data_IF_922858296030
#
_entry.id   IF_922858296030
#
_cell.length_a   1.000
_cell.length_b   1.000
_cell.length_c   1.000
_cell.angle_alpha   90.00
_cell.angle_beta   90.00
_cell.angle_gamma   90.00
#
_symmetry.space_group_name_H-M   'P 1'
#
loop_
_entity.id
_entity.type
_entity.pdbx_description
1 polymer ?
#
# COMPACT_ATOMS: atom_id res chain seq x y z
N UNK A 1 -11.00 -23.42 7.37
CA UNK A 1 -10.19 -24.34 6.49
C UNK A 1 -8.75 -23.28 6.38
N UNK A 2 -7.41 -24.37 5.81
CA UNK A 2 -6.48 -23.44 5.49
C UNK A 2 -6.79 -23.17 4.45
N UNK A 3 -6.23 -21.90 3.74
CA UNK A 3 -6.15 -20.92 2.22
C UNK A 3 -4.84 -21.53 1.85
N UNK A 4 -4.86 -22.22 0.64
CA UNK A 4 -3.30 -22.49 -0.17
C UNK A 4 -3.13 -21.31 -1.47
N UNK A 5 -2.45 -20.43 -0.77
CA UNK A 5 -1.93 -19.47 -2.31
C UNK A 5 -1.55 -20.08 -3.38
N UNK A 6 -1.61 -19.57 -4.48
CA UNK A 6 -0.68 -20.07 -5.46
C UNK A 6 -0.42 -19.03 -6.17
N UNK A 7 0.94 -19.28 -6.52
CA UNK A 7 1.94 -18.40 -7.30
C UNK A 7 0.92 -18.12 -8.49
N UNK A 8 1.18 -16.49 -8.76
CA UNK A 8 0.29 -16.20 -10.01
C UNK A 8 1.77 -15.21 -11.19
N UNK A 9 2.55 -14.52 -10.42
CA UNK A 9 3.89 -14.07 -10.89
C UNK A 9 5.28 -14.00 -9.78
N UNK A 10 6.08 -14.19 -10.64
CA UNK A 10 7.29 -13.90 -9.84
C UNK A 10 8.66 -13.60 -10.74
N UNK A 11 9.77 -13.22 -9.96
CA UNK A 11 10.71 -12.55 -10.81
C UNK A 11 11.17 -11.22 -10.84
N UNK A 12 10.63 -10.54 -9.42
CA UNK A 12 10.22 -9.42 -9.15
C UNK A 12 11.62 -8.70 -8.11
N UNK A 13 11.87 -7.75 -8.11
CA UNK A 13 13.04 -7.08 -7.06
C UNK A 13 12.29 -7.07 -5.69
N UNK A 14 11.45 -6.28 -5.53
CA UNK A 14 10.69 -6.17 -4.27
C UNK A 14 9.21 -5.31 -4.62
N UNK A 15 7.82 -5.91 -4.51
CA UNK A 15 6.92 -5.57 -4.97
C UNK A 15 5.77 -4.48 -3.60
N UNK A 16 5.37 -3.48 -4.08
CA UNK A 16 4.54 -2.61 -3.13
C UNK A 16 3.53 -1.97 -4.09
N UNK A 17 2.67 -1.77 -3.05
CA UNK A 17 1.85 -0.64 -3.46
C UNK A 17 0.67 -1.51 -4.63
N UNK A 18 0.48 -2.54 -4.15
CA UNK A 18 -0.70 -3.45 -4.86
C UNK A 18 -2.36 -2.67 -5.28
N UNK A 19 -2.68 -2.04 -6.65
CA UNK A 19 -4.34 -1.57 -6.86
C UNK A 19 -4.80 -2.58 -7.58
N UNK A 20 -5.87 -2.98 -7.74
CA UNK A 20 -6.67 -4.06 -8.89
C UNK A 20 -7.38 -2.71 -9.25
N UNK A 21 -7.25 -2.77 -10.94
CA UNK A 21 -8.21 -1.77 -11.62
C UNK A 21 -8.32 -1.99 -13.31
N UNK A 22 -8.92 -2.21 -14.02
CA UNK A 22 -9.46 -2.60 -15.00
C UNK A 22 -8.85 -4.08 -15.32
N UNK A 23 -9.22 -5.00 -14.81
CA UNK A 23 -8.98 -6.07 -14.72
C UNK A 23 -7.37 -6.39 -14.33
N UNK A 24 -6.96 -5.97 -13.87
CA UNK A 24 -5.17 -5.98 -13.86
C UNK A 24 -4.92 -6.12 -12.45
N UNK A 25 -3.68 -6.29 -11.55
CA UNK A 25 -3.39 -5.90 -10.42
C UNK A 25 -1.99 -5.06 -10.70
N UNK A 26 -2.36 -3.73 -10.30
CA UNK A 26 -1.12 -2.63 -10.59
C UNK A 26 0.00 -3.21 -9.25
N UNK A 27 1.32 -2.91 -9.44
CA UNK A 27 2.29 -2.50 -8.90
C UNK A 27 3.65 -1.78 -8.87
N UNK A 28 4.43 -1.65 -7.95
CA UNK A 28 5.36 -1.01 -7.95
C UNK A 28 5.89 -2.45 -7.34
N UNK A 29 7.43 -2.80 -8.50
CA UNK A 29 8.31 -3.16 -8.43
C UNK A 29 10.05 -2.33 -8.05
N UNK A 30 10.26 -1.95 -6.63
CA UNK A 30 10.49 -1.10 -6.11
C UNK A 30 12.09 -0.49 -6.19
N UNK A 31 12.69 -1.83 -6.28
CA UNK A 31 13.89 -1.93 -6.47
C UNK A 31 14.28 -2.47 -8.17
N UNK A 32 13.30 -2.89 -8.72
CA UNK A 32 13.21 -3.00 -10.35
C UNK A 32 12.91 -1.73 -10.65
N UNK A 33 12.87 -0.89 -10.34
CA UNK A 33 12.35 0.79 -10.85
C UNK A 33 11.40 0.82 -11.74
N UNK A 34 10.26 0.13 -11.07
CA UNK A 34 9.06 0.04 -12.79
C UNK A 34 7.99 -0.40 -11.83
N UNK A 35 6.50 0.36 -12.42
CA UNK A 35 5.74 0.30 -12.25
C UNK A 35 4.81 -0.82 -13.30
N UNK A 36 4.33 -1.92 -12.74
CA UNK A 36 3.76 -2.60 -13.32
C UNK A 36 2.72 -3.57 -13.61
N UNK A 37 2.27 -4.28 -14.45
CA UNK A 37 0.80 -4.93 -13.74
C UNK A 37 0.97 -6.60 -14.08
N UNK A 38 -0.05 -6.77 -13.66
CA UNK A 38 -0.36 -8.20 -14.23
C UNK A 38 -2.07 -8.92 -13.83
N UNK A 39 -2.39 -9.54 -15.11
CA UNK A 39 -3.89 -10.19 -15.50
C UNK A 39 -3.40 -11.62 -14.42
N UNK A 40 -5.33 -12.35 -13.91
CA UNK A 40 -5.13 -13.35 -13.49
C UNK A 40 -4.61 -14.38 -14.61
N UNK A 41 -4.15 -14.40 -15.37
CA UNK A 41 -3.52 -15.35 -16.24
C UNK A 41 -1.86 -15.22 -16.18
N UNK A 42 -1.28 -14.58 -15.26
CA UNK A 42 -0.16 -14.06 -15.54
C UNK A 42 0.42 -13.47 -16.60
N UNK A 43 -0.21 -12.68 -17.13
CA UNK A 43 0.57 -11.73 -18.43
C UNK A 43 0.94 -10.27 -17.64
N UNK A 44 2.24 -10.31 -17.41
CA UNK A 44 2.54 -9.12 -16.97
C UNK A 44 2.83 -7.82 -18.49
N UNK A 45 3.01 -6.40 -17.65
CA UNK A 45 3.29 -5.79 -18.31
C UNK A 45 3.93 -4.95 -17.60
N UNK A 46 4.87 -3.79 -18.25
CA UNK A 46 5.14 -2.73 -17.61
C UNK A 46 4.68 -1.92 -18.38
N UNK A 47 4.38 -0.71 -17.03
CA UNK A 47 3.89 0.81 -17.32
C UNK A 47 4.46 1.96 -17.53
N UNK A 48 5.26 1.82 -16.63
CA UNK A 48 6.26 3.16 -16.82
C UNK A 48 7.75 2.59 -15.87
N UNK A 49 8.70 2.85 -16.71
CA UNK A 49 10.00 2.34 -16.12
C UNK A 49 10.50 3.82 -15.27
N UNK A 50 10.89 3.58 -14.11
CA UNK A 50 11.19 4.65 -12.97
C UNK A 50 12.51 4.92 -12.85
N UNK A 51 13.48 4.64 -13.77
CA UNK A 51 14.86 4.61 -12.99
C UNK A 51 15.25 5.42 -11.93
N UNK A 52 16.02 5.05 -10.50
CA UNK A 52 16.46 5.93 -9.71
C UNK A 52 15.35 6.59 -8.95
N UNK A 53 13.91 5.96 -9.17
CA UNK A 53 12.79 7.01 -8.02
C UNK A 53 12.90 5.78 -7.05
N UNK A 54 12.79 4.61 -7.13
CA UNK A 54 12.24 3.49 -5.71
C UNK A 54 10.80 3.91 -5.74
N UNK A 55 9.79 3.27 -6.81
CA UNK A 55 8.45 3.62 -6.50
C UNK A 55 7.95 2.85 -5.94
N UNK A 56 7.14 2.94 -4.94
CA UNK A 56 6.38 2.61 -4.05
C UNK A 56 4.67 2.82 -3.66
N UNK A 57 3.87 3.57 -2.82
CA UNK A 57 2.44 3.53 -3.02
C UNK A 57 1.86 3.53 -4.74
N UNK A 58 1.29 3.38 -4.90
CA UNK A 58 0.44 3.56 -5.77
C UNK A 58 -0.95 3.92 -5.53
N UNK A 59 -1.49 4.88 -6.63
CA UNK A 59 -2.91 6.02 -6.60
C UNK A 59 -3.36 6.25 -8.08
N UNK A 60 -5.10 6.31 -8.08
CA UNK A 60 -5.52 6.62 -9.38
C UNK A 60 -5.79 7.66 -8.99
N UNK A 61 -5.89 8.55 -10.34
CA UNK A 61 -6.97 9.95 -10.05
C UNK A 61 -8.19 9.76 -10.46
N UNK A 62 -9.56 10.27 -10.31
CA UNK A 62 -11.08 10.32 -10.99
C UNK A 62 -10.76 10.73 -12.59
N UNK A 63 -9.52 11.16 -12.90
CA UNK A 63 -9.11 11.57 -14.43
C UNK A 63 -8.74 9.85 -15.05
N UNK A 64 -7.87 9.23 -14.33
CA UNK A 64 -7.61 7.71 -14.67
C UNK A 64 -6.44 8.05 -14.63
N UNK A 65 -5.51 8.96 -14.62
CA UNK A 65 -4.21 9.07 -14.26
C UNK A 65 -3.63 8.34 -12.99
N UNK A 66 -2.40 7.67 -13.64
CA UNK A 66 -1.60 6.85 -11.88
C UNK A 66 -0.76 8.16 -11.19
N UNK A 67 -1.01 7.91 -10.51
CA UNK A 67 0.15 8.94 -8.99
C UNK A 67 0.66 7.76 -8.64
N UNK A 68 2.33 7.76 -8.60
CA UNK A 68 3.27 6.93 -7.74
C UNK A 68 4.32 7.74 -6.96
N UNK A 69 4.32 7.29 -5.53
CA UNK A 69 5.72 7.31 -4.96
C UNK A 69 6.94 7.10 -5.35
N UNK A 70 7.71 8.98 -5.28
CA UNK A 70 8.81 8.47 -5.75
C UNK A 70 9.78 8.75 -4.53
N UNK A 71 10.33 7.23 -3.83
CA UNK A 71 10.73 7.28 -2.19
C UNK A 71 12.00 7.86 -2.89
N UNK A 72 13.44 8.10 -3.61
CA UNK A 72 14.48 8.49 -3.35
C UNK A 72 14.22 9.98 -3.22
N UNK A 73 13.75 10.75 -4.23
CA UNK A 73 12.98 12.27 -3.99
C UNK A 73 11.62 12.23 -3.26
N UNK A 74 11.78 12.99 -2.53
CA UNK A 74 9.56 12.94 -2.07
C UNK A 74 9.39 13.89 -2.67
N UNK A 75 8.95 13.24 -3.83
CA UNK A 75 7.76 13.21 -4.83
C UNK A 75 6.47 12.42 -5.31
N UNK A 76 5.42 13.14 -5.70
CA UNK A 76 4.36 11.79 -5.91
C UNK A 76 4.56 12.52 -7.64
N UNK A 77 4.84 10.95 -8.45
CA UNK A 77 4.64 11.12 -9.73
C UNK A 77 3.20 10.84 -10.78
N UNK A 78 3.00 11.93 -11.76
CA UNK A 78 2.01 11.48 -12.48
C UNK A 78 2.27 10.84 -13.93
N UNK A 79 2.02 9.73 -14.32
CA UNK A 79 1.88 8.98 -15.44
C UNK A 79 0.59 8.65 -15.78
N UNK A 80 0.72 9.58 -17.24
CA UNK A 80 -0.45 9.62 -17.88
C UNK A 80 0.04 8.63 -19.72
N UNK A 81 -0.26 7.36 -19.54
CA UNK A 81 0.49 7.00 -20.36
C UNK A 81 1.78 6.64 -20.42
N UNK A 82 2.87 7.19 -21.64
CA UNK A 82 4.37 7.31 -21.73
C UNK A 82 4.90 8.55 -21.34
N UNK A 83 3.86 9.33 -20.79
CA UNK A 83 4.02 10.59 -19.78
C UNK A 83 4.30 10.61 -18.23
N UNK A 84 5.83 10.57 -17.58
CA UNK A 84 5.78 10.96 -15.98
C UNK A 84 6.32 12.30 -15.94
N UNK A 85 5.27 12.76 -15.28
CA UNK A 85 5.61 14.52 -14.67
C UNK A 85 5.57 14.40 -12.98
N UNK A 86 6.64 15.60 -12.54
CA UNK A 86 6.48 15.21 -11.19
C UNK A 86 4.50 16.36 -10.69
N UNK A 87 3.54 15.68 -9.91
CA UNK A 87 2.62 16.09 -9.62
C UNK A 87 2.73 16.98 -8.68
N UNK A 88 3.42 16.61 -7.39
CA UNK A 88 3.88 17.17 -6.51
C UNK A 88 5.21 16.45 -5.64
N UNK A 89 6.32 18.23 -5.13
CA UNK A 89 7.04 18.05 -4.58
C UNK A 89 6.96 18.39 -3.14
N UNK A 90 7.31 17.42 -2.47
CA UNK A 90 6.88 17.45 -0.80
C UNK A 90 8.49 17.53 0.20
N UNK A 91 9.61 17.58 -0.90
CA UNK A 91 10.99 18.28 0.04
C UNK A 91 10.91 19.37 1.15
N UNK A 92 10.09 20.37 1.17
CA UNK A 92 9.55 21.66 1.65
C UNK A 92 8.58 21.29 3.01
N UNK A 93 7.54 19.68 3.10
CA UNK A 93 6.96 19.25 4.00
C UNK A 93 7.52 17.98 4.74
N UNK A 94 8.59 17.25 4.10
CA UNK A 94 8.93 16.16 4.59
C UNK A 94 10.79 16.19 4.69
N UNK A 95 11.62 15.68 5.81
CA UNK A 95 12.51 15.65 5.79
C UNK A 95 13.55 14.11 5.79
N UNK A 96 12.45 13.11 5.17
CA UNK A 96 12.32 11.81 4.93
C UNK A 96 12.28 11.18 3.52
N UNK A 97 11.79 9.85 3.23
CA UNK A 97 11.39 9.65 2.21
C UNK A 97 9.99 9.24 2.61
N UNK A 98 9.28 9.12 0.89
CA UNK A 98 8.00 9.08 1.10
C UNK A 98 7.88 7.52 1.02
N UNK A 99 6.52 6.83 1.67
CA UNK A 99 6.71 5.37 1.71
C UNK A 99 4.94 5.34 0.90
N UNK A 100 3.96 4.51 1.58
CA UNK A 100 3.26 4.02 0.57
C UNK A 100 2.27 5.31 0.58
N UNK A 101 0.78 5.28 -0.50
CA UNK A 101 0.21 6.11 -0.46
C UNK A 101 -1.20 5.71 -0.83
N UNK A 102 -2.59 6.06 -0.45
CA UNK A 102 -3.91 6.09 -1.02
C UNK A 102 -4.50 7.36 -1.87
N UNK A 103 -5.43 6.75 -2.68
CA UNK A 103 -5.85 8.59 -3.00
C UNK A 103 -7.63 7.84 -2.96
N UNK A 104 -8.81 8.72 -2.89
CA UNK A 104 -9.86 8.77 -2.10
C UNK A 104 -10.34 9.41 -3.32
N UNK A 105 -11.24 8.99 -3.38
CA UNK A 105 -12.91 9.33 -4.64
C UNK A 105 -12.91 10.38 -5.35
N UNK A 106 -12.43 11.56 -4.69
CA UNK A 106 -11.99 13.15 -5.38
C UNK A 106 -10.84 13.45 -5.51
N UNK A 107 -9.53 12.44 -5.10
CA UNK A 107 -8.42 12.74 -5.93
C UNK A 107 -7.55 13.18 -4.75
N UNK A 108 -7.72 13.21 -3.61
CA UNK A 108 -6.98 13.80 -2.45
C UNK A 108 -5.99 11.93 -2.41
N UNK A 109 -4.89 12.38 -2.56
CA UNK A 109 -3.84 11.62 -2.02
C UNK A 109 -3.14 11.62 -0.55
N UNK A 110 -3.06 10.71 0.43
CA UNK A 110 -2.36 10.70 1.60
C UNK A 110 -1.66 9.76 1.72
N UNK A 111 -0.43 10.42 1.81
CA UNK A 111 1.36 9.92 1.39
C UNK A 111 1.67 9.76 2.88
N UNK A 112 2.33 8.47 3.43
CA UNK A 112 2.87 8.13 3.96
C UNK A 112 4.24 8.30 4.45
N UNK A 113 5.16 8.80 5.50
CA UNK A 113 6.31 8.92 5.15
C UNK A 113 7.46 7.54 5.48
N UNK A 114 8.59 7.68 5.43
CA UNK A 114 9.59 6.64 5.50
C UNK A 114 10.36 7.17 6.56
N UNK A 115 10.38 7.36 7.76
CA UNK A 115 11.31 7.97 8.92
C UNK A 115 12.42 6.75 9.06
N UNK A 116 13.20 7.08 9.85
CA UNK A 116 14.48 6.49 10.32
C UNK A 116 13.66 5.11 11.31
N UNK A 117 14.41 4.31 11.58
CA UNK A 117 13.87 3.54 12.44
C UNK A 117 14.06 3.86 13.90
N UNK A 118 15.44 4.67 14.38
CA UNK A 118 16.23 5.04 15.61
C UNK A 118 14.63 6.43 15.78
N UNK A 119 14.08 7.01 14.77
CA UNK A 119 13.31 8.01 15.10
C UNK A 119 12.36 8.16 14.31
N UNK A 120 10.91 6.56 14.68
CA UNK A 120 9.94 6.46 13.64
C UNK A 120 8.66 7.31 13.56
N UNK A 121 8.94 8.65 14.19
CA UNK A 121 7.81 9.47 13.71
C UNK A 121 7.43 10.07 12.52
N UNK A 122 6.88 9.15 11.82
CA UNK A 122 6.69 9.97 10.56
C UNK A 122 5.36 10.70 10.45
N UNK A 123 4.80 11.64 9.11
CA UNK A 123 3.67 12.39 9.06
C UNK A 123 3.36 11.50 7.95
N UNK A 124 1.28 12.19 7.95
CA UNK A 124 0.78 12.02 6.62
C UNK A 124 0.60 13.12 6.29
N UNK A 125 0.86 13.08 4.51
CA UNK A 125 0.73 14.31 3.61
C UNK A 125 -0.35 14.20 2.86
N UNK A 126 -1.47 14.81 3.14
CA UNK A 126 -2.55 15.29 1.82
C UNK A 126 -1.67 16.04 1.03
N UNK A 127 -2.04 15.52 -0.34
CA UNK A 127 -1.76 15.83 -1.63
C UNK A 127 -3.02 15.94 -2.76
N UNK A 128 -3.54 17.23 -2.92
CA UNK A 128 -4.59 17.64 -3.35
C UNK A 128 -4.49 17.30 -5.08
N UNK A 129 -5.86 17.06 -5.82
CA UNK A 129 -6.21 17.16 -7.39
C UNK A 129 -4.74 17.82 -8.21
N UNK A 130 -4.57 19.28 -7.76
CA UNK A 130 -4.12 20.63 -8.23
C UNK A 130 -2.75 19.89 -8.02
N UNK A 131 -2.05 19.13 -7.44
CA UNK A 131 -0.87 19.12 -6.41
C UNK A 131 -0.73 19.38 -5.38
N UNK A 132 -1.43 20.97 -4.70
CA UNK A 132 -0.90 21.42 -3.61
C UNK A 132 -0.86 20.31 -2.67
N UNK A 133 -0.29 20.21 -1.31
CA UNK A 133 0.29 19.56 -0.64
C UNK A 133 0.11 20.11 1.30
N UNK A 134 -0.08 19.40 1.91
CA UNK A 134 -0.11 19.69 3.76
C UNK A 134 0.06 18.55 4.43
N UNK A 135 0.96 18.64 5.69
CA UNK A 135 1.04 17.81 6.73
C UNK A 135 -0.64 18.12 7.19
N UNK A 136 -1.19 16.37 7.34
CA UNK A 136 -2.43 16.35 8.02
C UNK A 136 -2.11 15.59 8.91
N UNK A 137 -1.44 15.00 9.29
CA UNK A 137 -1.16 13.65 10.66
C UNK A 137 -0.18 13.80 10.83
N UNK A 138 0.88 13.79 12.28
CA UNK A 138 2.06 13.80 12.83
C UNK A 138 2.47 13.27 13.93
N UNK A 139 3.45 12.20 14.20
CA UNK A 139 3.56 11.63 15.26
C UNK A 139 2.81 10.30 14.97
N UNK A 140 2.88 9.45 13.45
CA UNK A 140 2.33 8.40 13.15
C UNK A 140 3.80 7.71 12.62
N UNK A 141 3.45 6.64 13.47
CA UNK A 141 5.18 5.25 13.96
C UNK A 141 5.00 4.35 13.03
N UNK A 142 6.04 5.16 11.69
CA UNK A 142 6.06 4.49 10.79
C UNK A 142 4.98 4.28 9.89
N UNK A 143 4.21 4.80 8.95
CA UNK A 143 3.49 5.21 8.32
C UNK A 143 3.34 4.15 7.05
N UNK A 144 2.50 3.07 7.04
CA UNK A 144 2.83 2.33 5.81
C UNK A 144 1.51 2.13 4.94
N UNK A 145 1.29 1.26 5.01
CA UNK A 145 -0.27 0.58 4.11
C UNK A 145 -1.59 1.61 4.77
N UNK A 146 -1.73 1.61 3.85
CA UNK A 146 -3.44 2.85 4.25
C UNK A 146 -4.45 2.46 3.16
N UNK A 147 -5.46 2.65 3.66
CA UNK A 147 -7.04 2.19 3.22
C UNK A 147 -7.92 3.67 3.13
N UNK A 148 -8.50 3.91 2.15
CA UNK A 148 -9.61 4.82 2.47
C UNK A 148 -11.04 3.97 2.37
N UNK A 149 -12.10 4.32 3.27
CA UNK A 149 -13.19 3.40 3.81
C UNK A 149 -14.36 4.52 4.07
N UNK A 150 -15.06 3.72 4.25
CA UNK A 150 -16.91 4.23 4.75
C UNK A 150 -16.94 5.17 3.33
N UNK A 151 -16.52 4.80 2.09
CA UNK A 151 -17.12 6.05 1.12
C UNK A 151 -16.16 7.42 0.97
N UNK A 152 -14.79 7.09 1.34
CA UNK A 152 -14.12 8.45 1.55
C UNK A 152 -14.00 9.06 2.95
N UNK A 153 -14.99 8.35 3.53
CA UNK A 153 -14.91 9.06 5.26
C UNK A 153 -13.94 8.85 6.00
N UNK A 154 -13.11 7.71 6.05
CA UNK A 154 -12.05 7.29 6.84
C UNK A 154 -10.90 6.90 6.29
N UNK A 155 -9.88 7.28 7.28
CA UNK A 155 -8.99 6.86 6.31
C UNK A 155 -8.31 6.12 7.63
N UNK A 156 -7.49 4.69 7.22
CA UNK A 156 -6.90 3.82 8.20
C UNK A 156 -5.82 3.40 8.09
N UNK A 157 -4.62 3.60 9.03
CA UNK A 157 -3.09 3.52 8.23
C UNK A 157 -2.35 2.54 9.37
N UNK A 158 -1.66 1.90 8.62
CA UNK A 158 -0.69 0.55 9.24
C UNK A 158 0.56 1.77 9.99
N UNK A 159 0.32 1.29 10.98
CA UNK A 159 1.91 2.45 12.01
C UNK A 159 2.59 0.69 11.88
N UNK A 160 3.61 0.55 11.56
CA UNK A 160 4.49 -0.29 11.51
C UNK A 160 5.26 -0.73 12.57
N UNK A 161 6.32 0.48 13.47
CA UNK A 161 6.95 0.44 14.71
C UNK A 161 5.75 0.35 15.37
N UNK A 162 4.80 1.58 15.26
CA UNK A 162 3.59 1.31 16.39
C UNK A 162 2.95 0.09 16.61
N UNK A 163 3.02 -1.14 15.72
CA UNK A 163 2.45 -2.06 16.06
C UNK A 163 0.86 -1.89 16.35
N UNK A 164 0.35 -1.32 15.60
CA UNK A 164 -1.33 -1.09 15.00
C UNK A 164 -1.45 -0.56 13.99
N UNK A 165 -2.88 -0.31 13.80
CA UNK A 165 -3.78 0.32 12.77
C UNK A 165 -4.58 1.31 13.57
N UNK A 166 -4.13 2.89 13.35
CA UNK A 166 -5.01 3.98 13.61
C UNK A 166 -5.75 4.79 12.43
N UNK A 167 -6.93 4.99 12.48
CA UNK A 167 -7.59 5.37 12.00
C UNK A 167 -8.29 7.16 11.95
N UNK A 168 -8.63 7.82 11.41
CA UNK A 168 -8.91 9.56 11.29
C UNK A 168 -10.25 8.92 10.45
N UNK A 169 -10.84 10.16 10.69
CA UNK A 169 -12.03 10.63 10.18
C UNK A 169 -11.79 11.89 8.92
N UNK A 170 -11.93 11.76 7.69
CA UNK A 170 -12.00 12.44 6.67
C UNK A 170 -12.95 13.36 6.37
N UNK A 171 -12.27 14.61 6.69
CA UNK A 171 -13.08 16.49 6.54
C UNK A 171 -12.99 16.40 5.19
N UNK A 172 -14.48 17.21 4.88
CA UNK A 172 -14.95 17.69 3.54
C UNK A 172 -13.78 18.41 2.71
N UNK A 173 -12.96 19.07 3.14
CA UNK A 173 -11.14 19.43 3.09
C UNK A 173 -10.24 18.98 2.96
N UNK A 174 -10.82 17.59 3.27
CA UNK A 174 -9.35 16.17 3.10
C UNK A 174 -8.68 16.09 4.28
N UNK A 175 -8.85 17.38 5.58
CA UNK A 175 -8.25 16.87 6.56
C UNK A 175 -8.54 15.88 7.66
N UNK A 176 -7.65 15.83 8.07
CA UNK A 176 -7.67 14.06 8.80
C UNK A 176 -8.13 14.81 10.39
N UNK A 177 -9.41 13.74 11.46
CA UNK A 177 -9.35 14.49 12.30
C UNK A 177 -9.98 13.04 13.32
N UNK A 178 -10.62 13.08 14.58
CA UNK A 178 -10.89 11.93 15.14
C UNK A 178 -10.01 10.81 15.13
N UNK A 179 -8.51 10.99 15.25
CA UNK A 179 -7.57 10.36 15.67
C UNK A 179 -7.92 8.87 17.04
N UNK A 180 -8.14 8.00 16.26
CA UNK A 180 -8.31 6.76 17.34
C UNK A 180 -7.17 5.49 17.00
N UNK A 181 -7.02 4.31 18.03
CA UNK A 181 -6.87 3.01 17.26
C UNK A 181 -8.01 2.02 16.80
N UNK A 182 -7.50 1.81 15.56
CA UNK A 182 -8.13 0.42 15.03
C UNK A 182 -8.16 -0.70 15.64
N UNK A 183 -7.13 -1.21 15.06
CA UNK A 183 -6.74 -2.53 16.48
C UNK A 183 -5.77 -2.00 16.79
N UNK A 184 -4.88 -2.91 17.71
CA UNK A 184 -3.76 -3.23 18.28
C UNK A 184 -3.08 -4.72 17.43
N UNK A 185 -1.97 -4.81 16.87
CA UNK A 185 -1.38 -5.98 16.23
C UNK A 185 0.11 -6.37 17.07
N UNK A 186 0.16 -6.01 18.23
CA UNK A 186 1.41 -6.56 18.70
C UNK A 186 1.61 -7.99 19.16
N UNK A 187 3.04 -8.98 19.03
CA UNK A 187 3.99 -8.39 18.72
C UNK A 187 4.89 -7.35 17.61
N UNK A 188 4.40 -7.64 16.26
CA UNK A 188 4.71 -7.25 15.11
C UNK A 188 4.03 -6.38 14.17
N UNK A 189 4.69 -5.76 13.65
CA UNK A 189 4.40 -4.45 13.03
C UNK A 189 3.38 -5.01 11.62
N UNK A 190 2.58 -4.28 11.59
CA UNK A 190 2.03 -4.43 10.31
C UNK A 190 2.20 -3.68 8.72
N UNK A 191 2.50 -4.17 7.74
CA UNK A 191 2.69 -3.31 6.35
C UNK A 191 1.76 -3.20 5.12
N UNK A 192 1.53 -3.50 4.07
CA UNK A 192 0.62 -3.06 3.39
C UNK A 192 -0.45 -3.37 3.32
N UNK A 193 -2.02 -3.32 3.16
CA UNK A 193 -2.93 -3.32 4.15
C UNK A 193 -4.13 -3.20 2.86
N UNK A 194 -5.47 -3.90 3.23
CA UNK A 194 -6.96 -3.81 2.67
C UNK A 194 -7.45 -3.78 3.26
N UNK A 195 -9.18 -3.17 2.72
CA UNK A 195 -10.67 -3.56 3.41
C UNK A 195 -11.03 -4.60 2.65
N UNK A 196 -12.16 -5.60 3.50
CA UNK A 196 -13.53 -6.22 2.80
C UNK A 196 -14.42 -5.59 3.47
N UNK A 197 -15.64 -5.99 2.57
CA UNK A 197 -17.06 -5.52 2.69
C UNK A 197 -17.68 -5.72 4.14
N UNK A 198 -16.79 -6.23 4.95
CA UNK A 198 -17.29 -6.38 6.55
C UNK A 198 -16.46 -5.14 7.57
N UNK A 199 -15.61 -4.44 7.01
CA UNK A 199 -14.63 -3.85 7.46
C UNK A 199 -13.65 -4.23 8.61
N UNK A 200 -13.35 -5.17 8.06
CA UNK A 200 -12.20 -6.06 8.44
C UNK A 200 -10.57 -6.12 7.46
N UNK A 201 -9.59 -5.94 8.04
CA UNK A 201 -8.84 -5.32 7.36
C UNK A 201 -8.01 -6.66 6.93
N UNK A 202 -7.13 -6.86 6.12
CA UNK A 202 -6.26 -7.67 5.51
C UNK A 202 -4.78 -6.98 5.19
N UNK A 203 -4.31 -7.78 6.34
CA UNK A 203 -3.00 -6.71 6.87
C UNK A 203 -1.72 -7.85 6.36
N UNK A 204 -0.84 -7.26 5.66
CA UNK A 204 0.55 -8.19 5.50
C UNK A 204 1.63 -7.92 6.88
N UNK A 205 2.07 -9.18 7.46
CA UNK A 205 2.82 -9.11 8.77
C UNK A 205 4.36 -9.90 8.46
N UNK A 206 4.94 -8.92 8.05
CA UNK A 206 6.36 -8.84 7.28
C UNK A 206 7.18 -10.27 8.52
N UNK A 207 7.40 -9.59 9.83
CA UNK A 207 8.20 -10.62 10.83
C UNK A 207 7.09 -12.13 11.67
N UNK A 208 5.50 -11.93 10.71
CA UNK A 208 5.22 -12.95 11.35
C UNK A 208 4.80 -14.28 10.17
N UNK A 209 5.35 -13.11 8.89
CA UNK A 209 5.49 -14.48 7.92
C UNK A 209 4.18 -14.65 7.04
N UNK A 210 3.07 -13.66 7.63
CA UNK A 210 1.78 -14.13 7.60
C UNK A 210 0.39 -12.93 7.10
N UNK A 211 -0.34 -13.12 6.18
CA UNK A 211 -1.01 -12.37 6.19
C UNK A 211 -2.58 -12.75 7.05
N UNK A 212 -3.12 -11.39 7.65
CA UNK A 212 -4.14 -11.52 8.70
C UNK A 212 -5.16 -11.08 8.36
N UNK A 213 -6.26 -11.58 8.23
CA UNK A 213 -8.24 -10.58 8.37
C UNK A 213 -8.27 -10.65 9.96
N UNK A 214 -8.12 -8.86 9.89
CA UNK A 214 -8.35 -8.17 11.18
C UNK A 214 -9.47 -7.78 11.70
N UNK A 215 -10.52 -7.76 12.35
CA UNK A 215 -11.52 -7.19 12.29
C UNK A 215 -11.66 -5.75 13.87
N UNK A 216 -12.52 -4.97 13.04
CA UNK A 216 -12.08 -3.68 14.34
C UNK A 216 -12.18 -4.22 15.82
N UNK A 217 -11.41 -3.76 16.35
CA UNK A 217 -10.80 -3.74 17.95
C UNK A 217 -9.99 -4.84 17.95
N UNK A 218 -9.56 -5.71 16.61
CA UNK A 218 -8.39 -6.55 16.80
C UNK A 218 -8.33 -7.78 17.08
N UNK A 219 -9.71 -8.58 16.79
CA UNK A 219 -9.70 -9.88 16.64
C UNK A 219 -9.39 -9.93 15.28
N UNK A 220 -8.36 -11.60 15.15
CA UNK A 220 -8.11 -11.91 14.10
C UNK A 220 -8.39 -13.14 13.99
N UNK A 221 -9.68 -12.69 12.58
CA UNK A 221 -10.48 -13.37 11.99
C UNK A 221 -9.66 -14.81 11.30
N UNK A 222 -8.85 -14.57 10.38
CA UNK A 222 -8.22 -15.45 9.61
C UNK A 222 -7.02 -15.15 9.15
N UNK A 223 -5.91 -16.38 9.26
CA UNK A 223 -4.51 -16.31 8.61
C UNK A 223 -4.43 -17.19 7.90
N UNK A 224 -3.19 -16.57 6.42
CA UNK A 224 -2.37 -17.33 5.72
C UNK A 224 -1.48 -16.90 5.76
N UNK A 225 -0.75 -18.47 6.04
CA UNK A 225 1.12 -18.22 6.23
C UNK A 225 1.52 -18.72 5.03
N UNK A 226 2.72 -17.65 4.86
CA UNK A 226 3.66 -17.50 3.62
C UNK A 226 5.28 -18.49 4.04
N UNK A 227 5.19 -19.03 4.87
CA UNK A 227 6.18 -20.06 4.70
C UNK A 227 7.41 -18.95 5.65
N UNK A 228 8.57 -19.21 5.04
CA UNK A 228 9.66 -18.21 5.19
C UNK A 228 9.80 -17.14 4.85
N UNK A 229 8.72 -16.82 3.98
CA UNK A 229 8.68 -15.46 3.07
C UNK A 229 8.00 -14.40 4.03
N UNK A 230 8.58 -13.07 3.33
CA UNK A 230 7.95 -11.91 3.97
C UNK A 230 6.66 -11.49 3.79
N UNK A 231 5.34 -11.36 4.43
CA UNK A 231 4.15 -10.98 3.56
C UNK A 231 4.46 -9.14 3.71
N UNK A 232 4.03 -8.79 2.40
CA UNK A 232 4.59 -7.56 2.21
C UNK A 232 3.46 -6.34 2.07
N UNK A 233 2.39 -6.60 0.95
CA UNK A 233 1.06 -6.23 1.00
C UNK A 233 0.10 -6.94 0.61
N UNK A 234 -1.01 -6.60 0.57
CA UNK A 234 -2.09 -7.21 -0.32
C UNK A 234 -3.27 -6.35 -0.41
N UNK A 235 -3.99 -7.09 -1.54
CA UNK A 235 -5.03 -5.87 -2.32
C UNK A 235 -6.33 -7.07 -2.39
N UNK A 236 -7.91 -6.26 -2.62
CA UNK A 236 -8.63 -7.50 -2.92
C UNK A 236 -8.75 -7.03 -4.34
N UNK A 237 -9.37 -8.05 -5.43
CA UNK A 237 -9.63 -7.80 -6.71
C UNK A 237 -10.22 -9.02 -7.45
N UNK A 238 -9.87 -9.28 -8.58
CA UNK A 238 -10.97 -9.64 -9.40
C UNK A 238 -12.49 -9.32 -9.96
N UNK A 239 -13.20 -9.78 -10.84
CA UNK A 239 -14.54 -9.73 -11.33
C UNK A 239 -15.46 -9.67 -10.10
N UNK A 240 -15.35 -10.43 -8.98
CA UNK A 240 -16.02 -10.22 -7.70
C UNK A 240 -15.61 -9.59 -6.43
N UNK A 241 -14.58 -9.53 -6.75
CA UNK A 241 -13.35 -8.88 -5.65
C UNK A 241 -12.85 -9.33 -4.54
N UNK A 242 -12.79 -10.99 -5.06
CA UNK A 242 -13.12 -11.80 -3.98
C UNK A 242 -11.09 -12.49 -3.95
N UNK A 243 -10.44 -11.76 -4.96
CA UNK A 243 -9.52 -12.55 -5.45
C UNK A 243 -8.21 -11.76 -4.37
N UNK A 244 -7.43 -12.36 -3.13
CA UNK A 244 -7.09 -11.60 -2.81
C UNK A 244 -5.51 -12.02 -3.21
N UNK A 245 -4.70 -11.14 -3.59
CA UNK A 245 -3.37 -10.87 -4.05
C UNK A 245 -2.62 -10.51 -2.76
N UNK A 246 -1.53 -11.63 -2.92
CA UNK A 246 -0.75 -12.07 -1.80
C UNK A 246 0.77 -11.26 -2.03
N UNK A 247 1.64 -10.00 -2.22
CA UNK A 247 2.67 -9.75 -2.05
C UNK A 247 3.73 -10.11 -1.30
N UNK A 248 5.05 -10.88 -1.74
CA UNK A 248 5.72 -11.31 -0.56
C UNK A 248 7.24 -11.23 -1.10
N UNK A 249 8.03 -11.36 -0.09
CA UNK A 249 9.73 -11.30 -0.84
C UNK A 249 10.37 -12.17 0.43
N UNK A 250 11.57 -12.14 -0.13
CA UNK A 250 12.45 -13.45 0.95
C UNK A 250 13.21 -12.66 2.25
N UNK A 251 13.61 -11.14 1.88
CA UNK A 251 13.86 -9.87 2.63
C UNK A 251 13.34 -9.35 2.94
N UNK A 252 13.69 -7.71 3.27
CA UNK A 252 13.57 -6.68 3.68
C UNK A 252 13.61 -5.75 2.15
N UNK A 253 13.26 -4.49 2.10
CA UNK A 253 13.78 -3.79 1.04
C UNK A 253 15.11 -3.29 1.84
N UNK A 254 16.35 -3.28 1.27
CA UNK A 254 17.36 -2.34 0.92
C UNK A 254 18.57 -2.50 -0.03
N UNK A 255 19.57 -2.28 0.12
CA UNK A 255 20.67 -2.82 -0.51
C UNK A 255 21.17 -3.95 -1.24
N UNK A 256 20.49 -4.68 0.05
CA UNK A 256 20.77 -6.23 0.06
C UNK A 256 20.27 -6.94 -0.98
N UNK A 257 19.10 -6.55 -1.17
CA UNK A 257 17.91 -7.28 -2.49
C UNK A 257 18.31 -6.74 -3.84
N UNK A 258 19.24 -5.57 -4.14
CA UNK A 258 18.83 -5.01 -5.28
C UNK A 258 20.29 -6.20 -6.47
N UNK A 259 19.31 -6.95 -7.38
CA UNK A 259 19.55 -7.37 -7.95
C UNK A 259 19.19 -9.10 -8.13
N UNK A 260 17.98 -8.99 -6.76
CA UNK A 260 17.76 -10.71 -6.56
C UNK A 260 16.50 -10.43 -7.42
N UNK A 261 15.76 -11.35 -7.69
CA UNK A 261 14.53 -11.66 -8.06
C UNK A 261 13.63 -12.28 -7.30
N UNK A 262 13.25 -12.13 -5.83
CA UNK A 262 12.93 -13.19 -4.75
C UNK A 262 11.75 -12.64 -4.66
N UNK A 263 10.83 -11.43 -4.95
CA UNK A 263 9.76 -11.27 -4.63
C UNK A 263 8.66 -11.72 -5.77
N UNK A 264 6.96 -12.09 -4.94
CA UNK A 264 6.53 -13.25 -5.67
C UNK A 264 4.92 -12.53 -5.62
N UNK A 265 4.15 -12.82 -6.58
CA UNK A 265 2.97 -12.19 -5.86
C UNK A 265 2.17 -13.71 -6.01
N UNK A 266 1.24 -13.83 -5.03
CA UNK A 266 0.38 -15.05 -5.26
C UNK A 266 -0.81 -14.72 -5.20
N UNK A 267 -1.98 -15.66 -5.23
CA UNK A 267 -3.70 -15.23 -5.29
C UNK A 267 -4.40 -16.54 -4.09
N UNK A 268 -5.24 -15.99 -3.85
CA UNK A 268 -6.50 -16.80 -3.42
C UNK A 268 -7.67 -16.61 -3.15
N UNK A 269 -8.25 -17.43 -3.31
CA UNK A 269 -9.80 -16.73 -2.93
C UNK A 269 -10.64 -16.58 -2.02
N UNK A 270 -10.87 -15.56 -1.03
CA UNK A 270 -11.79 -15.35 0.21
C UNK A 270 -13.07 -15.15 0.33
N UNK A 271 -14.18 -15.57 1.51
CA UNK A 271 -15.67 -15.26 1.27
C UNK A 271 -16.00 -13.77 1.19
N UNK A 272 -14.66 -13.17 1.83
CA UNK A 272 -15.20 -11.87 1.49
C UNK A 272 -14.89 -10.68 0.94
N UNK A 273 -15.39 -10.26 -0.03
CA UNK A 273 -15.55 -9.47 -1.51
C UNK A 273 -14.51 -8.14 -0.85
N UNK A 274 -13.44 -7.66 -1.63
CA UNK A 274 -13.30 -5.96 -1.28
C UNK A 274 -14.01 -4.93 -1.42
N UNK A 275 -14.10 -4.04 -0.95
CA UNK A 275 -14.91 -2.80 -0.82
C UNK A 275 -15.00 -2.07 -2.87
N UNK A 276 -13.97 -2.33 -3.26
CA UNK A 276 -13.85 -1.59 -4.54
C UNK A 276 -13.03 -0.29 -4.59
N UNK A 277 -12.86 -0.22 -3.35
CA UNK A 277 -11.84 1.25 -3.31
C UNK A 277 -10.15 0.65 -3.09
N UNK A 278 -9.62 1.91 -3.25
CA UNK A 278 -8.04 1.24 -3.02
C UNK A 278 -7.86 1.20 -2.04
#
# INVERSE_FOLDING_TARGET
MTRTPKLLADGFVFVEGPRWRGDRLWFSDMHGEAVRTVDLRGRLETVAELSGREPSGLGFLPDGALLVVSMLEPEILRVDGQNVTVHANLSSLVRDRCNDMVVDGRGNAYVGTFPPVSDPRGVLVLVQPDGSARIVAEDVAFPNGCVVADDGRRLIVAESLGRRFTEFDIAADGSLTSRRVFAECAPYGPDGICIDAEGALWAAMPLAHEFQRIAPGGDILERIPMGERLAIACTLGGSELRTLFLLTSKELPGESIKGTHDSTIHIVEVDIPGTGSP
#
